data_IF_329917952191
#
_entry.id   IF_329917952191
#
_cell.length_a   1.000
_cell.length_b   1.000
_cell.length_c   1.000
_cell.angle_alpha   90.00
_cell.angle_beta   90.00
_cell.angle_gamma   90.00
#
_symmetry.space_group_name_H-M   'P 1'
#
loop_
_entity.id
_entity.type
_entity.pdbx_description
1 polymer ?
#
# COMPACT_ATOMS: atom_id res chain seq x y z
N UNK A 1 16.78 -3.55 -20.67
CA UNK A 1 16.82 -4.12 -20.32
C UNK A 1 16.53 -4.17 -19.31
N UNK A 2 16.59 -3.96 -19.13
CA UNK A 2 16.35 -5.00 -17.99
C UNK A 2 16.24 -4.39 -17.59
N UNK A 3 16.42 -4.19 -17.34
CA UNK A 3 16.60 -3.82 -16.45
C UNK A 3 15.85 -3.13 -15.86
N UNK A 4 15.39 -2.65 -15.74
CA UNK A 4 14.30 -2.30 -14.76
C UNK A 4 13.42 -3.41 -14.09
N UNK A 5 14.26 -4.48 -14.26
CA UNK A 5 13.58 -5.43 -13.50
C UNK A 5 13.76 -5.03 -12.24
N UNK A 6 14.27 -4.34 -11.57
CA UNK A 6 14.56 -4.42 -9.77
C UNK A 6 13.14 -3.42 -9.54
N UNK A 7 12.82 -2.33 -10.04
CA UNK A 7 12.15 -1.23 -9.74
C UNK A 7 10.69 -1.97 -9.10
N UNK A 8 9.85 -2.55 -9.87
CA UNK A 8 8.56 -3.42 -9.73
C UNK A 8 8.79 -4.89 -9.10
N UNK A 9 7.78 -5.12 -7.98
CA UNK A 9 7.69 -6.50 -7.77
C UNK A 9 7.86 -7.37 -9.15
N UNK A 10 8.80 -8.41 -8.99
CA UNK A 10 8.62 -9.56 -9.93
C UNK A 10 7.79 -10.50 -10.31
N UNK A 11 7.42 -11.08 -8.72
CA UNK A 11 6.60 -12.56 -8.40
C UNK A 11 5.79 -12.06 -7.59
N UNK A 12 4.73 -13.04 -7.99
CA UNK A 12 3.20 -13.01 -7.09
C UNK A 12 3.80 -13.62 -5.57
N UNK A 13 4.68 -14.10 -5.17
CA UNK A 13 5.11 -14.11 -4.13
C UNK A 13 5.26 -12.98 -3.25
N UNK A 14 6.75 -12.03 -3.93
CA UNK A 14 6.86 -10.68 -3.19
C UNK A 14 5.56 -9.86 -3.57
N UNK A 15 4.51 -10.05 -4.17
CA UNK A 15 3.23 -8.87 -4.00
C UNK A 15 2.15 -9.57 -3.00
N UNK A 16 2.30 -10.83 -2.66
CA UNK A 16 1.71 -10.90 -2.04
C UNK A 16 2.31 -11.00 -0.14
N UNK A 17 3.71 -10.60 -0.15
CA UNK A 17 4.72 -10.10 1.03
C UNK A 17 4.12 -8.37 1.03
N UNK A 18 4.03 -8.27 -0.25
CA UNK A 18 3.36 -6.30 -0.01
C UNK A 18 2.45 -5.87 0.80
N UNK A 19 1.30 -7.06 -0.32
CA UNK A 19 0.02 -6.55 0.41
C UNK A 19 -0.43 -6.66 1.82
N UNK A 20 0.62 -8.06 2.29
CA UNK A 20 0.81 -8.05 3.94
C UNK A 20 1.00 -7.47 4.67
N UNK A 21 2.29 -6.44 3.87
CA UNK A 21 3.03 -5.90 4.33
C UNK A 21 2.06 -4.58 4.98
N UNK A 22 1.54 -4.17 4.06
CA UNK A 22 0.21 -3.15 3.44
C UNK A 22 -0.90 -3.05 4.93
N UNK A 23 -1.23 -4.35 4.85
CA UNK A 23 -2.49 -5.10 5.71
C UNK A 23 -1.59 -4.47 7.37
N UNK A 24 -0.60 -4.93 7.81
CA UNK A 24 0.35 -5.16 8.78
C UNK A 24 0.10 -3.47 9.11
N UNK A 25 0.49 -2.89 8.49
CA UNK A 25 0.81 -1.15 8.19
C UNK A 25 -0.81 -0.55 8.94
N UNK A 26 -1.66 -0.90 8.17
CA UNK A 26 -3.07 -0.90 8.27
C UNK A 26 -3.70 -0.87 9.84
N UNK A 27 -3.64 -1.89 9.91
CA UNK A 27 -3.43 -2.40 11.52
C UNK A 27 -2.72 -1.98 12.70
N UNK A 28 -1.39 -1.35 12.34
CA UNK A 28 -1.03 -0.52 13.38
C UNK A 28 -1.05 0.97 13.22
N UNK A 29 -1.53 1.37 12.13
CA UNK A 29 -2.26 2.64 12.01
C UNK A 29 -3.31 2.91 12.95
N UNK A 30 -4.41 1.35 12.97
CA UNK A 30 -5.53 1.77 13.67
C UNK A 30 -5.13 1.53 15.08
N UNK A 31 -4.37 1.06 15.66
CA UNK A 31 -3.90 0.47 16.96
C UNK A 31 -3.11 1.90 17.35
N UNK A 32 -2.26 2.63 16.67
CA UNK A 32 -1.85 3.99 17.36
C UNK A 32 -3.33 4.95 17.29
N UNK A 33 -3.91 4.92 16.61
CA UNK A 33 -5.23 5.71 17.00
C UNK A 33 -5.98 5.43 18.42
N UNK A 34 -6.06 4.34 18.11
CA UNK A 34 -7.06 3.51 19.45
C UNK A 34 -6.13 4.01 20.73
N UNK A 35 -4.66 4.25 20.52
CA UNK A 35 -3.81 4.68 22.02
C UNK A 35 -3.67 5.81 22.02
N UNK A 36 -4.07 6.61 21.14
CA UNK A 36 -3.76 8.33 21.22
C UNK A 36 -2.55 8.70 20.43
N UNK A 37 -1.83 7.61 20.16
CA UNK A 37 -0.92 7.85 19.74
C UNK A 37 -0.59 8.64 18.17
N UNK A 38 -1.45 9.62 17.77
CA UNK A 38 -1.84 10.16 16.76
C UNK A 38 -0.44 10.55 15.91
N UNK A 39 0.90 10.95 16.64
CA UNK A 39 2.14 11.49 15.44
C UNK A 39 2.36 9.89 15.02
N UNK A 40 2.31 8.83 15.97
CA UNK A 40 3.12 7.55 15.35
C UNK A 40 1.75 7.39 14.38
N UNK A 41 0.86 7.47 14.20
CA UNK A 41 -0.38 7.32 13.36
C UNK A 41 -0.34 7.85 11.78
N UNK A 42 0.04 9.18 12.16
CA UNK A 42 0.64 9.94 11.18
C UNK A 42 1.89 9.47 9.91
N UNK A 43 2.86 8.76 11.01
CA UNK A 43 3.66 8.72 10.31
C UNK A 43 3.58 6.91 9.55
N UNK A 44 2.88 6.33 10.59
CA UNK A 44 2.67 5.16 9.62
C UNK A 44 1.84 5.23 8.13
N UNK A 45 0.99 6.21 8.43
CA UNK A 45 -0.23 6.01 6.97
C UNK A 45 0.60 6.86 5.97
N UNK A 46 1.54 7.41 6.33
CA UNK A 46 2.22 8.35 5.04
C UNK A 46 2.86 6.75 4.53
N UNK A 47 4.05 6.61 5.01
CA UNK A 47 4.99 5.59 4.99
C UNK A 47 4.51 4.24 4.48
N UNK A 48 3.37 3.43 5.18
CA UNK A 48 2.58 2.76 4.65
C UNK A 48 1.86 2.88 3.29
N UNK A 49 1.19 4.29 3.40
CA UNK A 49 0.42 4.70 2.23
C UNK A 49 1.46 4.71 0.71
N UNK A 50 2.61 4.85 0.65
CA UNK A 50 3.65 4.82 0.16
C UNK A 50 4.08 3.41 -0.83
N UNK A 51 3.98 2.55 0.57
CA UNK A 51 4.28 1.02 0.35
C UNK A 51 3.45 0.53 -0.43
N UNK A 52 2.07 1.20 -0.37
CA UNK A 52 0.75 0.66 -0.72
C UNK A 52 0.34 0.75 -2.22
N UNK A 53 0.64 2.05 -2.74
CA UNK A 53 0.92 2.84 -3.61
C UNK A 53 1.65 1.60 -5.28
N UNK A 54 2.77 1.66 -4.38
CA UNK A 54 4.12 0.71 -5.08
C UNK A 54 3.71 -0.67 -5.05
N UNK A 55 2.93 -1.40 -3.84
CA UNK A 55 2.51 -2.75 -4.13
C UNK A 55 1.53 -2.75 -5.28
N UNK A 56 0.31 -1.68 -5.02
CA UNK A 56 -0.80 -1.84 -6.49
C UNK A 56 -0.18 -1.41 -8.05
N UNK A 57 0.67 -0.51 -8.05
CA UNK A 57 1.03 -0.50 -8.84
C UNK A 57 2.05 -1.83 -10.00
N UNK A 58 2.77 -2.27 -8.65
CA UNK A 58 3.33 -3.57 -9.30
C UNK A 58 2.88 -4.77 -9.59
N UNK A 59 1.72 -4.46 -8.77
CA UNK A 59 0.75 -5.78 -9.32
C UNK A 59 -0.54 -5.41 -10.35
N UNK A 60 -0.45 -4.11 -11.07
CA UNK A 60 -1.32 -3.81 -12.20
C UNK A 60 -0.05 -3.84 -13.15
N UNK A 61 1.21 -3.76 -13.08
CA UNK A 61 2.20 -4.03 -13.95
C UNK A 61 2.16 -6.10 -14.32
N UNK A 62 2.12 -6.63 -13.31
CA UNK A 62 2.71 -7.97 -13.36
C UNK A 62 1.22 -8.35 -13.91
N UNK A 63 -0.36 -8.12 -14.17
CA UNK A 63 -1.12 -8.12 -14.39
C UNK A 63 -1.45 -8.32 -15.84
N UNK A 64 -0.93 -6.80 -15.75
CA UNK A 64 -1.19 -6.29 -17.64
C UNK A 64 -0.26 -7.16 -18.53
N UNK A 65 1.14 -7.99 -17.27
CA UNK A 65 1.61 -8.99 -18.62
C UNK A 65 0.95 -10.20 -18.25
N UNK A 66 1.22 -10.47 -17.12
CA UNK A 66 0.60 -12.07 -17.36
C UNK A 66 -0.91 -11.96 -16.10
N UNK A 67 -2.09 -11.93 -17.13
CA UNK A 67 -3.55 -11.93 -16.18
C UNK A 67 -3.37 -13.61 -15.69
N UNK A 68 -2.82 -14.32 -15.66
CA UNK A 68 -3.06 -15.82 -15.39
C UNK A 68 -2.41 -15.89 -13.77
N UNK A 69 -0.87 -15.25 -14.01
CA UNK A 69 -0.48 -15.38 -13.16
C UNK A 69 -0.61 -14.64 -11.62
N UNK A 70 -1.51 -13.35 -11.82
CA UNK A 70 -1.69 -12.82 -11.17
C UNK A 70 -3.16 -12.69 -11.05
N UNK A 71 -3.53 -12.79 -9.84
CA UNK A 71 -5.38 -12.88 -9.28
C UNK A 71 -5.74 -11.39 -9.62
N UNK A 72 -7.29 -11.81 -9.60
CA UNK A 72 -8.31 -10.58 -9.43
C UNK A 72 -7.78 -10.03 -8.05
N UNK A 73 -7.85 -11.43 -6.99
CA UNK A 73 -8.57 -10.89 -6.17
C UNK A 73 -7.09 -10.14 -5.32
N UNK A 74 -5.99 -10.77 -5.49
CA UNK A 74 -4.70 -9.89 -5.26
C UNK A 74 -4.78 -8.28 -5.92
N UNK A 75 -5.51 -7.99 -7.01
CA UNK A 75 -5.40 -6.63 -7.44
C UNK A 75 -6.13 -6.01 -6.45
N UNK A 76 -7.61 -6.85 -6.90
CA UNK A 76 -8.51 -5.98 -5.30
C UNK A 76 -8.06 -5.67 -3.92
N UNK A 77 -7.22 -6.86 -3.55
CA UNK A 77 -6.95 -6.71 -1.66
C UNK A 77 -5.62 -5.55 -2.28
N UNK A 78 -4.74 -5.39 -3.11
CA UNK A 78 -3.67 -4.74 -3.19
C UNK A 78 -4.26 -2.89 -3.44
N UNK A 79 -5.32 -2.74 -4.19
CA UNK A 79 -6.27 -1.33 -4.07
C UNK A 79 -7.05 -0.71 -3.27
N UNK A 80 -7.67 -1.87 -2.20
CA UNK A 80 -8.42 -1.69 -1.57
C UNK A 80 -7.05 -1.15 0.17
N UNK A 81 -6.50 -1.65 0.24
CA UNK A 81 -5.24 -0.95 1.02
C UNK A 81 -4.64 0.34 0.68
N UNK A 82 -4.36 0.21 -0.26
CA UNK A 82 -3.81 1.54 -1.07
C UNK A 82 -5.18 2.77 -1.18
N UNK A 83 -6.39 2.76 -1.44
CA UNK A 83 -6.91 3.54 -1.04
C UNK A 83 -7.43 3.67 0.54
N UNK A 84 -7.39 2.90 1.11
CA UNK A 84 -7.40 3.40 2.60
C UNK A 84 -6.43 3.81 3.36
N UNK A 85 -5.38 3.17 2.91
CA UNK A 85 -4.05 4.37 3.41
C UNK A 85 -3.66 5.18 2.70
N UNK A 86 -3.78 6.11 1.53
CA UNK A 86 -4.04 6.97 0.54
C UNK A 86 -4.63 7.80 1.19
N UNK A 87 -5.98 7.70 1.32
CA UNK A 87 -6.79 8.47 1.62
C UNK A 87 -6.72 9.09 2.85
N UNK A 88 -6.48 7.94 4.14
CA UNK A 88 -5.85 8.65 5.38
C UNK A 88 -4.67 9.63 5.42
N UNK A 89 -3.89 9.01 4.78
CA UNK A 89 -2.42 10.13 4.24
C UNK A 89 -3.16 11.61 3.82
N UNK A 90 -4.12 11.31 2.92
CA UNK A 90 -4.73 12.75 2.13
C UNK A 90 -5.49 13.55 3.41
N UNK A 91 -5.66 12.72 4.43
CA UNK A 91 -7.28 13.22 4.95
C UNK A 91 -5.99 14.11 6.39
N UNK A 92 -4.65 13.36 6.93
CA UNK A 92 -4.10 13.95 7.43
C UNK A 92 -3.62 15.49 6.77
N UNK A 93 -2.71 15.20 5.68
CA UNK A 93 -2.41 16.29 4.88
C UNK A 93 -3.41 17.56 4.87
N UNK A 94 -4.93 17.24 4.86
CA UNK A 94 -5.59 18.23 4.84
C UNK A 94 -6.05 18.94 6.42
N UNK A 95 -5.52 18.25 7.18
CA UNK A 95 -5.96 18.70 8.47
C UNK A 95 -4.47 19.62 9.33
N UNK A 96 -3.12 18.92 8.83
CA UNK A 96 -1.97 19.81 8.92
C UNK A 96 -2.09 21.24 8.39
N UNK A 97 -2.47 21.11 7.03
CA UNK A 97 -2.79 22.61 6.16
C UNK A 97 -3.80 23.37 6.71
N UNK A 98 -4.91 22.90 7.34
CA UNK A 98 -5.89 23.52 7.37
C UNK A 98 -6.78 23.70 6.81
N UNK A 99 -7.33 22.35 5.97
CA UNK A 99 -7.71 22.35 4.97
C UNK A 99 -9.12 21.80 5.14
#
# INVERSE_FOLDING_TARGET
MKEKKGFWLQTVKQMNIGVGVCGVGFLLYIAALAMGMEGVADAVTFIFGLISVYVFFSVLDGRSKDKDAVSLSLLWGAGALMIMLAGCAVLTIRLYLGL
#
